data_IF_602871531497
#
_entry.id   IF_602871531497
#
_cell.length_a   1.000
_cell.length_b   1.000
_cell.length_c   1.000
_cell.angle_alpha   90.00
_cell.angle_beta   90.00
_cell.angle_gamma   90.00
#
_symmetry.space_group_name_H-M   'P 1'
#
loop_
_entity.id
_entity.type
_entity.pdbx_description
1 polymer ?
#
# COMPACT_ATOMS: atom_id res chain seq x y z
N UNK A 1 -66.37 37.75 17.06
CA UNK A 1 -67.04 39.11 17.50
C UNK A 1 -65.92 39.47 18.26
N UNK A 2 -64.57 40.49 17.51
CA UNK A 2 -63.78 41.56 18.71
C UNK A 2 -62.62 41.35 19.07
N UNK A 3 -61.58 41.51 18.11
CA UNK A 3 -60.67 42.39 18.77
C UNK A 3 -60.16 42.67 20.19
N UNK A 4 -58.88 42.27 20.66
CA UNK A 4 -57.86 43.31 20.80
C UNK A 4 -56.36 42.79 21.55
N UNK A 5 -54.88 43.30 21.22
CA UNK A 5 -54.56 44.08 21.15
C UNK A 5 -52.82 44.10 20.67
N UNK A 6 -52.53 45.17 20.46
CA UNK A 6 -50.89 45.68 20.36
C UNK A 6 -50.15 45.13 21.35
N UNK A 7 -49.36 44.63 21.94
CA UNK A 7 -47.97 45.46 22.63
C UNK A 7 -47.01 45.58 21.94
N UNK A 8 -46.03 46.26 21.36
CA UNK A 8 -44.93 46.54 21.21
C UNK A 8 -44.11 46.85 22.63
N UNK A 9 -43.20 45.42 22.27
CA UNK A 9 -41.54 45.98 23.31
C UNK A 9 -40.31 46.22 22.00
N UNK A 10 -40.07 47.39 21.91
CA UNK A 10 -38.07 47.34 21.71
C UNK A 10 -37.75 47.05 22.42
N UNK A 11 -36.15 46.26 22.37
CA UNK A 11 -34.97 46.97 22.76
C UNK A 11 -34.15 45.52 22.97
N UNK A 12 -32.61 45.60 22.92
CA UNK A 12 -31.67 44.80 21.56
C UNK A 12 -30.53 44.44 22.69
N UNK A 13 -29.71 43.88 21.63
CA UNK A 13 -28.49 43.36 21.87
C UNK A 13 -27.66 42.82 23.38
N UNK A 14 -27.48 41.59 23.43
CA UNK A 14 -25.66 41.17 23.80
C UNK A 14 -25.84 39.93 23.92
N UNK A 15 -25.51 38.57 23.03
CA UNK A 15 -24.37 38.59 22.86
C UNK A 15 -23.34 37.47 24.35
N UNK A 16 -23.20 36.35 23.85
CA UNK A 16 -22.49 35.74 24.23
C UNK A 16 -22.07 34.29 23.37
N UNK A 17 -21.19 34.16 22.71
CA UNK A 17 -20.72 33.27 21.78
C UNK A 17 -20.69 31.83 22.36
N UNK A 18 -21.35 31.13 21.56
CA UNK A 18 -21.05 29.50 21.79
C UNK A 18 -20.07 29.21 21.04
N UNK A 19 -19.12 29.20 21.69
CA UNK A 19 -17.68 28.73 21.01
C UNK A 19 -18.26 27.19 21.27
N UNK A 20 -18.36 26.24 19.95
CA UNK A 20 -18.37 25.13 19.63
C UNK A 20 -17.22 24.78 19.51
N UNK A 21 -16.17 24.07 20.09
CA UNK A 21 -14.79 23.15 19.65
C UNK A 21 -15.08 21.91 18.68
N UNK A 22 -14.88 22.36 17.48
CA UNK A 22 -14.58 21.39 16.56
C UNK A 22 -14.33 20.23 16.29
N UNK A 23 -15.71 19.99 15.62
CA UNK A 23 -16.10 18.90 15.00
C UNK A 23 -15.09 18.18 14.21
N UNK A 24 -13.56 18.26 14.44
CA UNK A 24 -12.62 17.70 13.20
C UNK A 24 -11.73 16.30 13.31
N UNK A 25 -12.11 15.37 13.36
CA UNK A 25 -11.05 13.64 13.14
C UNK A 25 -10.49 13.92 11.76
N UNK A 26 -9.74 15.05 12.33
CA UNK A 26 -8.13 14.91 11.71
C UNK A 26 -6.46 14.01 11.92
N UNK A 27 -6.28 13.49 11.20
CA UNK A 27 -5.35 12.44 11.73
C UNK A 27 -5.20 11.14 10.90
N UNK A 28 -5.39 10.45 9.88
CA UNK A 28 -5.34 9.51 9.22
C UNK A 28 -4.54 9.77 7.70
N UNK A 29 -3.48 9.79 8.05
CA UNK A 29 -2.25 10.41 6.97
C UNK A 29 -2.61 9.48 5.69
N UNK A 30 -2.89 10.31 4.69
CA UNK A 30 -3.20 9.62 3.43
C UNK A 30 -1.76 9.46 3.12
N UNK A 31 -0.62 10.34 3.17
CA UNK A 31 0.70 10.21 2.40
C UNK A 31 1.68 9.09 2.66
N UNK A 32 0.95 8.19 3.54
CA UNK A 32 1.85 6.89 4.60
C UNK A 32 1.60 6.01 2.51
N UNK A 33 0.64 5.96 2.06
CA UNK A 33 0.64 4.88 0.75
C UNK A 33 1.37 5.05 -0.16
N UNK A 34 1.72 6.87 -0.64
CA UNK A 34 2.88 7.05 -1.73
C UNK A 34 4.33 6.55 -1.02
N UNK A 35 4.84 6.66 0.17
CA UNK A 35 6.04 6.06 0.65
C UNK A 35 6.91 5.09 0.07
N UNK A 36 7.57 5.99 -0.94
CA UNK A 36 8.61 4.19 -1.59
C UNK A 36 9.39 3.81 -0.72
N UNK A 37 8.97 2.64 -0.21
CA UNK A 37 9.65 1.14 0.32
C UNK A 37 10.47 0.23 -0.63
N UNK A 38 11.17 0.14 -0.61
CA UNK A 38 12.05 -1.10 -0.93
C UNK A 38 12.28 -2.16 0.16
N UNK A 39 11.77 -3.82 -0.84
CA UNK A 39 11.52 -4.86 0.05
C UNK A 39 12.51 -6.01 -0.42
N UNK A 40 13.21 -6.87 0.59
CA UNK A 40 13.58 -8.45 -0.24
C UNK A 40 12.65 -9.11 0.64
N UNK A 41 11.79 -9.93 -0.50
CA UNK A 41 10.99 -11.34 -0.16
C UNK A 41 11.77 -12.28 -0.21
N UNK A 42 11.57 -13.12 0.47
CA UNK A 42 12.25 -14.87 0.44
C UNK A 42 11.39 -15.98 0.69
N UNK A 43 10.69 -16.31 -0.42
CA UNK A 43 9.67 -17.38 -0.36
C UNK A 43 10.20 -18.73 -0.86
N UNK A 44 9.88 -19.42 0.14
CA UNK A 44 9.92 -20.96 0.37
C UNK A 44 8.77 -21.61 0.59
N UNK A 45 8.77 -22.92 -0.50
CA UNK A 45 8.08 -23.93 -0.60
C UNK A 45 8.19 -24.66 -2.06
N UNK A 46 6.83 -24.75 -2.28
CA UNK A 46 7.12 -25.52 -3.63
C UNK A 46 6.56 -24.16 -4.82
N UNK A 47 7.53 -23.58 -5.05
CA UNK A 47 7.81 -22.18 -5.88
C UNK A 47 8.58 -22.11 -7.06
N UNK A 48 8.91 -23.44 -7.68
CA UNK A 48 9.76 -23.75 -8.70
C UNK A 48 9.25 -24.54 -9.55
N UNK A 49 8.84 -24.40 -10.69
CA UNK A 49 8.27 -25.16 -12.26
C UNK A 49 6.79 -24.79 -12.11
N UNK A 50 6.25 -23.79 -10.98
CA UNK A 50 4.99 -23.42 -11.41
C UNK A 50 4.31 -22.60 -11.52
N UNK A 51 5.28 -21.63 -12.61
CA UNK A 51 5.30 -20.43 -13.15
C UNK A 51 5.08 -18.71 -12.35
N UNK A 52 5.79 -19.30 -11.20
CA UNK A 52 5.68 -18.20 -9.74
C UNK A 52 6.73 -16.82 -10.35
N UNK A 53 7.49 -17.18 -10.99
CA UNK A 53 8.43 -16.08 -11.99
C UNK A 53 7.55 -15.05 -12.77
N UNK A 54 6.48 -15.52 -13.44
CA UNK A 54 5.91 -15.02 -14.31
C UNK A 54 4.92 -14.79 -13.54
N UNK A 55 3.86 -15.09 -12.84
CA UNK A 55 2.79 -14.66 -11.70
C UNK A 55 3.51 -12.94 -11.58
N UNK A 56 4.65 -13.20 -10.70
CA UNK A 56 5.46 -12.05 -10.11
C UNK A 56 4.93 -10.64 -11.02
N UNK A 57 6.18 -10.93 -11.90
CA UNK A 57 6.07 -10.41 -13.04
C UNK A 57 5.65 -9.39 -13.74
N UNK A 58 4.12 -10.26 -13.57
CA UNK A 58 2.75 -9.92 -14.61
C UNK A 58 2.13 -8.92 -13.40
N UNK A 59 2.33 -9.35 -12.55
CA UNK A 59 1.51 -8.48 -11.20
C UNK A 59 2.58 -6.96 -10.55
N UNK A 60 3.50 -7.37 -10.67
CA UNK A 60 4.28 -6.16 -10.46
C UNK A 60 4.30 -4.81 -11.55
N UNK A 61 4.41 -5.44 -12.77
CA UNK A 61 4.41 -4.29 -14.02
C UNK A 61 2.85 -3.84 -13.81
N UNK A 62 1.58 -4.58 -13.13
CA UNK A 62 0.42 -4.08 -12.81
C UNK A 62 0.28 -3.41 -12.39
N UNK A 63 1.14 -3.12 -10.92
CA UNK A 63 1.03 -1.59 -9.71
C UNK A 63 1.80 -1.16 -9.65
N UNK A 64 2.76 -0.95 -10.89
CA UNK A 64 4.76 -0.24 -11.32
C UNK A 64 5.01 -0.38 -10.25
N UNK A 65 5.73 -1.69 -9.71
CA UNK A 65 6.95 -1.59 -9.09
C UNK A 65 7.37 -2.19 -9.51
N UNK A 66 9.09 -1.48 -9.30
CA UNK A 66 10.22 -1.91 -10.18
C UNK A 66 10.96 -2.89 -9.21
N UNK A 67 12.18 -3.76 -9.83
CA UNK A 67 12.88 -4.53 -9.33
C UNK A 67 12.96 -5.69 -9.80
N UNK A 68 13.16 -6.88 -8.86
CA UNK A 68 13.95 -8.37 -9.88
C UNK A 68 13.14 -9.54 -8.98
N UNK A 69 12.86 -10.62 -9.98
CA UNK A 69 12.64 -12.38 -9.39
C UNK A 69 13.60 -13.05 -9.41
N UNK A 70 14.22 -13.97 -8.75
CA UNK A 70 14.91 -15.04 -9.02
C UNK A 70 14.88 -15.74 -8.03
N UNK A 71 14.93 -17.14 -8.89
CA UNK A 71 15.19 -18.43 -8.19
C UNK A 71 16.41 -19.00 -7.43
N UNK A 72 16.38 -19.56 -6.50
CA UNK A 72 17.63 -19.69 -5.68
C UNK A 72 17.75 -21.29 -5.87
N UNK A 73 19.41 -21.44 -5.99
CA UNK A 73 19.43 -22.89 -5.67
C UNK A 73 18.74 -24.27 -4.69
N UNK A 74 19.01 -23.46 -3.52
CA UNK A 74 17.80 -24.46 -1.81
C UNK A 74 16.90 -24.45 -3.13
N UNK A 75 16.11 -23.85 -3.86
CA UNK A 75 14.53 -24.30 -4.16
C UNK A 75 13.67 -23.13 -3.68
N UNK A 76 14.07 -21.81 -2.79
CA UNK A 76 13.29 -20.90 -2.74
C UNK A 76 13.29 -19.76 -4.15
N UNK A 77 12.43 -18.33 -3.79
CA UNK A 77 12.58 -17.53 -4.80
C UNK A 77 12.46 -16.59 -4.15
N UNK A 78 13.89 -15.54 -4.57
CA UNK A 78 13.88 -14.29 -3.50
C UNK A 78 13.13 -13.46 -4.87
N UNK A 79 12.23 -12.48 -4.13
CA UNK A 79 12.02 -11.28 -4.76
C UNK A 79 12.38 -9.77 -4.69
N UNK A 80 13.01 -9.07 -4.97
CA UNK A 80 13.71 -7.32 -5.10
C UNK A 80 12.25 -6.48 -5.49
N UNK A 81 11.84 -5.85 -4.34
CA UNK A 81 10.82 -4.71 -5.18
C UNK A 81 10.78 -3.49 -4.22
N UNK A 82 10.94 -2.54 -5.29
CA UNK A 82 11.04 -1.30 -4.75
C UNK A 82 9.98 -0.26 -5.69
N UNK A 83 8.96 0.64 -4.62
CA UNK A 83 7.75 1.02 -5.14
C UNK A 83 6.83 1.64 -3.88
N UNK A 84 5.73 2.21 -4.28
CA UNK A 84 5.33 2.86 -3.29
C UNK A 84 4.74 1.97 -2.22
N UNK A 85 4.44 2.49 -1.07
CA UNK A 85 4.29 0.68 0.18
C UNK A 85 2.53 0.64 -0.16
N UNK A 86 2.15 1.29 -0.81
CA UNK A 86 0.62 0.55 -1.41
C UNK A 86 0.73 -0.63 -2.00
N UNK A 87 1.36 -0.43 -3.45
CA UNK A 87 2.28 -1.32 -4.24
C UNK A 87 3.04 -2.09 -3.70
N UNK A 88 4.04 -2.28 -3.08
CA UNK A 88 5.21 -2.84 -2.42
C UNK A 88 3.89 -4.30 -1.24
N UNK A 89 3.34 -3.64 -0.53
CA UNK A 89 2.14 -4.62 -0.01
C UNK A 89 1.34 -5.12 -0.51
N UNK A 90 0.72 -5.00 -1.93
CA UNK A 90 -0.02 -5.67 -2.78
C UNK A 90 0.68 -6.59 -3.48
N UNK A 91 2.27 -6.54 -3.78
CA UNK A 91 3.01 -7.51 -4.06
C UNK A 91 3.07 -8.62 -3.07
N UNK A 92 3.52 -8.30 -1.70
CA UNK A 92 3.39 -9.60 -0.76
C UNK A 92 2.50 -10.27 -0.60
N UNK A 93 1.19 -9.54 -0.82
CA UNK A 93 0.05 -10.23 -0.73
C UNK A 93 -0.24 -11.56 -1.76
N UNK A 94 0.34 -11.46 -2.81
CA UNK A 94 -0.06 -12.00 -3.90
C UNK A 94 1.08 -12.80 -3.88
N UNK A 95 2.49 -12.80 -3.45
CA UNK A 95 3.72 -13.88 -3.11
C UNK A 95 3.24 -14.84 -2.11
N UNK A 96 2.25 -14.27 -1.33
CA UNK A 96 1.93 -14.90 -0.35
C UNK A 96 0.74 -16.66 -0.44
N UNK A 97 -0.02 -15.98 -1.68
CA UNK A 97 -1.07 -16.53 -2.28
C UNK A 97 -0.26 -17.59 -3.67
N UNK A 98 0.46 -17.04 -4.23
CA UNK A 98 1.14 -17.43 -5.18
C UNK A 98 0.12 -17.88 -6.54
N UNK A 99 0.69 -18.41 -7.66
CA UNK A 99 -0.75 -19.20 -8.91
C UNK A 99 -0.86 -20.28 -8.21
N UNK A 100 -2.05 -21.00 -9.11
CA UNK A 100 -2.71 -21.94 -8.31
C UNK A 100 -2.18 -23.07 -8.65
N UNK A 101 -1.03 -23.44 -8.76
CA UNK A 101 0.14 -24.38 -8.32
C UNK A 101 0.77 -24.38 -7.30
N UNK A 102 1.37 -23.13 -7.44
CA UNK A 102 2.39 -23.52 -6.36
C UNK A 102 1.78 -23.43 -4.44
N UNK A 103 2.65 -23.72 -3.81
CA UNK A 103 2.53 -23.64 -2.63
C UNK A 103 3.25 -22.71 -1.67
N UNK A 104 2.70 -21.78 -1.01
CA UNK A 104 4.00 -20.87 -0.34
C UNK A 104 4.14 -21.56 1.24
N UNK A 105 4.67 -21.97 1.64
CA UNK A 105 5.08 -22.25 3.29
C UNK A 105 5.57 -21.45 4.08
N UNK A 106 6.15 -20.57 3.70
CA UNK A 106 6.96 -18.75 4.66
C UNK A 106 7.40 -18.87 3.19
N UNK A 107 6.95 -16.79 3.40
CA UNK A 107 7.28 -15.65 2.54
C UNK A 107 7.87 -14.74 4.51
N UNK A 108 9.64 -14.46 3.76
CA UNK A 108 9.74 -13.69 4.86
C UNK A 108 9.94 -12.56 3.99
N UNK A 109 10.20 -11.30 3.89
CA UNK A 109 9.95 -9.80 3.96
C UNK A 109 10.80 -8.52 4.88
N UNK A 110 11.98 -8.51 4.07
CA UNK A 110 12.64 -7.91 4.96
C UNK A 110 13.22 -6.27 4.18
N UNK A 111 12.55 -5.37 4.89
CA UNK A 111 12.74 -3.65 4.62
C UNK A 111 13.80 -3.19 4.31
N UNK A 112 14.20 -2.97 3.11
CA UNK A 112 15.92 -2.26 2.81
C UNK A 112 15.40 -0.99 2.44
N UNK A 113 17.11 -0.31 2.45
CA UNK A 113 17.50 1.13 1.86
C UNK A 113 16.36 1.37 0.82
N UNK A 114 16.24 2.30 0.11
CA UNK A 114 15.85 2.62 -0.83
C UNK A 114 17.66 2.92 -1.92
N UNK A 115 17.16 2.34 -3.29
CA UNK A 115 17.80 2.54 -4.33
C UNK A 115 17.74 3.93 -5.26
N UNK A 116 18.40 4.78 -5.00
CA UNK A 116 18.17 5.80 -5.58
C UNK A 116 18.92 5.72 -7.36
N UNK A 117 20.06 4.94 -7.55
CA UNK A 117 20.64 5.04 -8.74
C UNK A 117 20.23 3.14 -9.63
N UNK A 118 19.82 3.37 -10.57
CA UNK A 118 20.08 2.07 -11.50
C UNK A 118 19.16 0.97 -11.70
N UNK A 119 18.49 0.45 -11.09
CA UNK A 119 17.44 -0.28 -11.22
C UNK A 119 16.41 -0.13 -12.14
N UNK A 120 16.99 0.05 -13.66
CA UNK A 120 15.93 -0.12 -14.62
C UNK A 120 14.79 -0.21 -14.66
N UNK A 121 13.88 0.72 -15.56
CA UNK A 121 12.19 1.06 -15.58
C UNK A 121 11.56 -0.50 -15.95
N UNK A 122 11.37 -1.19 -14.38
CA UNK A 122 10.28 -2.12 -14.81
C UNK A 122 10.66 -3.18 -13.84
N UNK A 123 9.82 -4.15 -13.88
CA UNK A 123 10.92 -5.90 -12.87
C UNK A 123 10.83 -6.36 -13.98
N UNK A 124 11.90 -6.98 -13.48
CA UNK A 124 12.39 -8.43 -14.67
C UNK A 124 12.86 -9.56 -13.69
N UNK A 125 12.74 -10.92 -14.34
CA UNK A 125 13.46 -12.12 -13.71
C UNK A 125 14.98 -11.80 -14.29
N UNK A 126 15.69 -12.38 -12.38
CA UNK A 126 17.07 -12.19 -12.59
C UNK A 126 17.42 -13.76 -12.97
N UNK A 127 18.24 -14.09 -13.89
CA UNK A 127 19.15 -15.52 -14.04
C UNK A 127 20.33 -15.07 -14.08
N UNK A 128 21.01 -15.50 -13.00
CA UNK A 128 22.16 -16.07 -13.41
C UNK A 128 22.27 -17.12 -14.44
N UNK A 129 23.63 -17.18 -15.18
CA UNK A 129 24.11 -17.78 -15.95
C UNK A 129 24.32 -18.99 -15.30
#
# INVERSE_FOLDING_TARGET
MRQTARQTKRQPERGVNADSPDDSPNGGSADDGNAEIRIHATVTGLVQGVGFRYFTVMNARRIGVRGWVRNCYDGSVEVEAQGTRAAVAQLVSWLKVGPQWARVEHVEVRSMPLESEGTGAGFRVFSER
#
